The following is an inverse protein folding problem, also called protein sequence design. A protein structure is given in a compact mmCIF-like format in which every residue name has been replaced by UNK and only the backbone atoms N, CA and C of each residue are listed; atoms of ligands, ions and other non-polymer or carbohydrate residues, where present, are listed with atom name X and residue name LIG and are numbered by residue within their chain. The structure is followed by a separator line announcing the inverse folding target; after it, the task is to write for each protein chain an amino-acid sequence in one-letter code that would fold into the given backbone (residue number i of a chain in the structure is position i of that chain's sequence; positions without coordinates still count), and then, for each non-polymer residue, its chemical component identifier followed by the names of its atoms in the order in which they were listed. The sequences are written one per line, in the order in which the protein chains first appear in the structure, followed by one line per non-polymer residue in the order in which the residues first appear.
data_IF_404225955871
#
_entry.id   IF_404225955871
#
_cell.length_a   1.000
_cell.length_b   1.000
_cell.length_c   1.000
_cell.angle_alpha   90.00
_cell.angle_beta   90.00
_cell.angle_gamma   90.00
#
_symmetry.space_group_name_H-M   'P 1'
#
loop_
_entity.id
_entity.type
_entity.pdbx_description
1 polymer ?
#
# COMPACT_ATOMS: atom_id res chain seq x y z
N UNK A 1 -8.63 14.11 11.85
CA UNK A 1 -7.36 14.25 11.14
C UNK A 1 -7.52 13.25 9.79
N UNK A 2 -6.74 13.79 8.45
CA UNK A 2 -6.71 13.18 7.44
C UNK A 2 -5.00 13.08 7.44
N UNK A 3 -4.39 11.84 6.99
CA UNK A 3 -3.22 11.41 6.33
C UNK A 3 -3.31 10.84 5.58
N UNK A 4 -2.38 10.57 4.84
CA UNK A 4 -2.04 10.30 2.98
C UNK A 4 -0.32 9.67 3.47
N UNK A 5 -0.75 8.18 3.01
CA UNK A 5 0.14 7.08 2.95
C UNK A 5 0.36 6.68 1.66
N UNK A 6 1.84 6.55 1.00
CA UNK A 6 1.94 6.31 -0.64
C UNK A 6 3.25 5.04 0.07
N UNK A 7 2.54 4.19 -0.52
CA UNK A 7 3.28 3.03 -1.17
C UNK A 7 4.17 2.77 -2.08
N UNK A 8 5.24 3.09 -2.02
CA UNK A 8 6.37 2.68 -3.61
C UNK A 8 6.22 1.83 -4.55
N UNK A 9 5.85 1.64 -5.52
CA UNK A 9 5.65 0.71 -6.61
C UNK A 9 6.94 -0.67 -6.23
N UNK A 10 7.85 -0.25 -5.99
CA UNK A 10 8.49 -1.50 -5.41
C UNK A 10 8.43 -2.22 -3.49
N UNK A 11 7.39 -1.41 -3.17
CA UNK A 11 7.14 -1.80 -2.24
C UNK A 11 6.06 -3.36 -2.08
N UNK A 12 4.94 -3.57 -3.37
CA UNK A 12 4.20 -3.73 -3.64
C UNK A 12 3.83 -4.95 -4.91
N UNK A 13 5.24 -4.57 -5.26
CA UNK A 13 5.53 -5.33 -6.70
C UNK A 13 6.99 -6.15 -6.16
N UNK A 14 7.53 -6.98 -7.32
CA UNK A 14 8.53 -7.37 -7.56
C UNK A 14 9.04 -6.35 -9.30
N UNK A 15 9.74 -6.14 -8.90
CA UNK A 15 10.37 -5.13 -10.27
C UNK A 15 10.98 -5.50 -11.21
N UNK A 16 11.69 -7.24 -10.97
CA UNK A 16 12.22 -7.56 -11.89
C UNK A 16 11.38 -8.59 -12.69
N UNK A 17 10.02 -8.67 -12.04
CA UNK A 17 8.86 -9.23 -13.22
C UNK A 17 7.69 -8.52 -14.08
N UNK A 18 7.36 -8.58 -14.62
CA UNK A 18 6.39 -7.84 -15.72
C UNK A 18 4.54 -8.42 -14.82
N UNK A 19 4.38 -7.61 -14.14
CA UNK A 19 2.85 -7.21 -13.87
C UNK A 19 2.82 -8.39 -12.51
N UNK A 20 4.16 -8.48 -11.66
CA UNK A 20 4.38 -9.06 -10.65
C UNK A 20 4.28 -8.31 -9.69
N UNK A 21 2.93 -8.56 -9.02
CA UNK A 21 2.38 -8.04 -7.15
C UNK A 21 3.24 -8.91 -6.40
N UNK A 22 3.28 -8.57 -5.43
CA UNK A 22 3.89 -9.36 -3.79
C UNK A 22 2.54 -9.60 -3.31
N UNK A 23 2.14 -10.12 -3.44
CA UNK A 23 0.90 -10.47 -2.64
C UNK A 23 0.67 -10.85 -1.33
N UNK A 24 1.74 -11.13 -1.00
CA UNK A 24 2.32 -11.80 0.81
C UNK A 24 2.71 -10.09 1.24
N UNK A 25 2.83 -9.35 0.65
CA UNK A 25 3.18 -8.36 1.61
C UNK A 25 2.07 -7.31 1.46
N UNK A 26 1.75 -7.50 0.14
CA UNK A 26 0.15 -6.52 -0.07
C UNK A 26 -1.02 -7.01 0.80
N UNK A 27 -1.04 -8.03 1.27
CA UNK A 27 -1.87 -8.61 2.36
C UNK A 27 -1.24 -8.49 3.80
N UNK A 28 0.19 -8.31 4.14
CA UNK A 28 0.67 -7.93 5.37
C UNK A 28 0.39 -5.81 5.59
N UNK A 29 0.47 -5.24 4.54
CA UNK A 29 0.27 -4.02 4.67
C UNK A 29 -0.57 -3.33 4.87
N UNK A 30 -2.06 -4.20 4.27
CA UNK A 30 -3.76 -4.10 4.59
C UNK A 30 -3.37 -4.10 5.90
N UNK A 31 -3.04 -5.53 6.58
CA UNK A 31 -3.35 -5.62 8.13
C UNK A 31 -3.05 -4.63 8.85
N UNK A 32 -1.52 -3.65 8.50
CA UNK A 32 -0.73 -3.13 9.23
C UNK A 32 -1.90 -1.53 9.20
N UNK A 33 -2.25 -1.12 8.12
CA UNK A 33 -3.48 0.15 8.23
C UNK A 33 -4.06 -0.45 8.61
N UNK A 34 -5.02 -1.19 8.85
CA UNK A 34 -5.99 -1.85 9.31
C UNK A 34 -5.72 -1.51 11.01
N UNK A 35 -5.06 -2.20 11.30
CA UNK A 35 -4.36 -2.05 12.77
C UNK A 35 -4.18 -0.55 13.35
N UNK A 36 -3.66 -0.07 12.46
CA UNK A 36 -3.10 1.80 12.23
C UNK A 36 -4.64 2.58 12.76
N UNK A 37 -6.07 2.25 11.87
CA UNK A 37 -7.10 2.63 11.84
C UNK A 37 -7.84 2.33 13.11
N UNK A 38 -7.56 1.08 13.91
CA UNK A 38 -7.94 0.47 14.79
C UNK A 38 -7.64 1.33 16.28
N UNK A 39 -6.36 1.91 15.92
CA UNK A 39 -5.68 2.39 17.31
C UNK A 39 -5.78 3.92 17.24
N UNK A 40 -6.59 4.43 15.79
CA UNK A 40 -6.28 5.56 15.39
C UNK A 40 -7.86 6.83 16.14
N UNK A 41 -7.62 7.95 16.66
CA UNK A 41 -8.56 8.89 17.63
C UNK A 41 -9.77 8.73 16.84
N UNK A 42 -10.82 8.97 16.95
CA UNK A 42 -12.00 9.30 16.50
C UNK A 42 -12.06 10.28 15.61
N UNK A 43 -12.80 9.91 13.99
CA UNK A 43 -12.75 11.20 12.94
C UNK A 43 -10.96 11.02 12.57
N UNK A 44 -10.34 10.41 12.71
CA UNK A 44 -9.14 9.70 11.86
C UNK A 44 -9.65 9.66 10.39
N UNK A 45 -9.12 9.80 9.25
CA UNK A 45 -9.29 9.65 7.91
C UNK A 45 -7.73 9.03 7.32
N UNK A 46 -7.79 8.37 6.81
CA UNK A 46 -6.57 7.53 5.60
C UNK A 46 -6.84 7.36 4.25
N UNK A 47 -6.12 8.40 3.36
CA UNK A 47 -6.18 8.05 1.56
C UNK A 47 -4.64 7.12 1.50
N UNK A 48 -4.94 6.19 0.86
CA UNK A 48 -4.10 5.38 0.33
C UNK A 48 -3.41 5.15 -0.97
N UNK A 49 -2.27 5.75 -1.23
CA UNK A 49 -2.00 5.73 -2.64
C UNK A 49 -0.66 4.51 -2.95
N UNK A 50 -0.94 4.35 -4.32
CA UNK A 50 0.15 3.39 -4.46
C UNK A 50 1.24 3.66 -6.01
N UNK A 51 2.63 3.40 -5.79
CA UNK A 51 2.81 2.64 -7.26
C UNK A 51 2.75 2.01 -8.47
N UNK A 52 2.86 2.46 -9.65
CA UNK A 52 2.33 1.31 -10.67
C UNK A 52 3.26 -0.14 -10.42
N UNK A 53 4.60 0.35 -10.39
CA UNK A 53 5.23 -1.31 -9.72
C UNK A 53 5.65 -1.53 -11.10
N UNK A 54 5.69 -2.82 -11.19
CA UNK A 54 5.79 -3.66 -12.11
C UNK A 54 4.88 -3.52 -13.73
N UNK A 55 3.93 -2.81 -13.16
CA UNK A 55 2.63 -2.74 -14.45
C UNK A 55 2.87 -1.33 -15.04
N UNK A 56 2.31 -1.77 -16.29
CA UNK A 56 2.28 0.04 -17.22
C UNK A 56 3.54 0.20 -17.72
N UNK A 57 4.28 -0.35 -17.50
CA UNK A 57 5.69 0.32 -18.17
C UNK A 57 5.49 -1.17 -20.00
N UNK A 58 5.48 0.06 -20.75
CA UNK A 58 5.44 -0.20 -22.20
C UNK A 58 5.61 0.60 -22.83
#
# INVERSE_FOLDING_TARGET
MLAFVKFGGSVITDKTGQEAPDLVLIRRLAAEVRAALDAAPAGYRLIIGHGSGSFGHT
#
